data_IF_973228780803
#
_entry.id   IF_973228780803
#
_cell.length_a   1.000
_cell.length_b   1.000
_cell.length_c   1.000
_cell.angle_alpha   90.00
_cell.angle_beta   90.00
_cell.angle_gamma   90.00
#
_symmetry.space_group_name_H-M   'P 1'
#
loop_
_entity.id
_entity.type
_entity.pdbx_description
1 polymer ?
#
# COMPACT_ATOMS: atom_id res chain seq x y z
N UNK A 1 26.12 27.51 -3.74
CA UNK A 1 26.16 27.54 -2.48
C UNK A 1 24.24 27.74 -2.18
N UNK A 2 23.48 26.86 -1.53
CA UNK A 2 24.28 25.38 -1.42
C UNK A 2 23.60 24.43 -2.65
N UNK A 3 23.98 23.74 -3.73
CA UNK A 3 23.77 22.37 -4.25
C UNK A 3 24.41 21.70 -3.97
N UNK A 4 24.32 21.32 -2.16
CA UNK A 4 24.80 19.97 -1.53
C UNK A 4 23.99 19.35 -0.62
N UNK A 5 23.28 18.65 -1.24
CA UNK A 5 22.55 17.26 -0.18
C UNK A 5 22.23 16.53 -1.60
N UNK A 6 23.09 15.12 -1.69
CA UNK A 6 22.15 14.18 -2.60
C UNK A 6 21.41 14.35 -1.75
N UNK A 7 19.56 14.83 -2.73
CA UNK A 7 18.32 14.18 -2.25
C UNK A 7 18.52 12.66 -1.93
N UNK A 8 18.13 12.66 -0.26
CA UNK A 8 17.46 10.92 -0.02
C UNK A 8 16.67 11.13 -0.70
N UNK A 9 16.19 10.38 -2.07
CA UNK A 9 15.05 10.49 -3.22
C UNK A 9 14.04 9.46 -2.30
N UNK A 10 13.20 10.79 -1.55
CA UNK A 10 12.07 10.35 -1.22
C UNK A 10 10.95 9.13 -1.90
N UNK A 11 11.09 8.17 -2.08
CA UNK A 11 9.95 7.54 -2.39
C UNK A 11 8.68 7.55 -2.08
N UNK A 12 7.96 8.19 -2.93
CA UNK A 12 6.42 8.07 -2.59
C UNK A 12 5.83 7.12 -3.41
N UNK A 13 4.97 5.88 -2.27
CA UNK A 13 4.65 4.75 -3.39
C UNK A 13 3.00 5.40 -3.05
N UNK A 14 2.54 4.68 -4.65
CA UNK A 14 0.69 5.32 -4.69
C UNK A 14 0.49 3.73 -4.56
N UNK A 15 -0.31 3.37 -3.26
CA UNK A 15 -0.91 1.78 -2.85
C UNK A 15 -2.47 1.90 -4.18
N UNK A 16 -2.45 1.16 -4.78
CA UNK A 16 -3.97 0.64 -5.77
C UNK A 16 -4.16 -0.90 -5.52
N UNK A 17 -5.80 -0.36 -5.89
CA UNK A 17 -6.36 -1.56 -5.55
C UNK A 17 -6.22 -2.01 -7.17
N UNK A 18 -6.94 -3.43 -7.29
CA UNK A 18 -6.88 -4.08 -8.32
C UNK A 18 -7.97 -3.10 -9.70
N UNK A 19 -8.74 -2.45 -9.23
CA UNK A 19 -9.27 -1.30 -10.27
C UNK A 19 -9.09 -0.29 -10.22
N UNK A 20 -7.48 0.04 -9.94
CA UNK A 20 -6.81 1.29 -10.09
C UNK A 20 -7.07 2.39 -8.80
N UNK A 21 -8.12 2.21 -7.96
CA UNK A 21 -8.52 2.71 -6.91
C UNK A 21 -7.14 2.67 -5.99
N UNK A 22 -7.46 4.24 -5.19
CA UNK A 22 -6.19 4.81 -4.79
C UNK A 22 -6.54 4.07 -3.31
N UNK A 23 -5.67 3.80 -2.61
CA UNK A 23 -5.93 2.71 -1.38
C UNK A 23 -5.25 3.58 -0.16
N UNK A 24 -4.24 4.62 -0.86
CA UNK A 24 -3.25 5.08 0.21
C UNK A 24 -1.67 5.40 -0.34
N UNK A 25 -1.43 6.39 -0.11
CA UNK A 25 -0.52 6.86 -0.49
C UNK A 25 0.81 7.00 0.75
N UNK A 26 2.40 6.14 0.73
CA UNK A 26 2.85 6.32 1.54
C UNK A 26 3.94 6.72 1.44
N UNK A 27 5.02 6.94 2.37
CA UNK A 27 6.80 7.43 2.35
C UNK A 27 7.49 6.14 2.40
N UNK A 28 6.76 5.80 3.34
CA UNK A 28 7.34 4.50 4.88
C UNK A 28 6.13 3.09 4.21
N UNK A 29 6.76 2.23 3.63
CA UNK A 29 6.02 0.93 3.22
C UNK A 29 6.16 0.08 4.92
N UNK A 30 7.58 0.32 5.35
CA UNK A 30 7.29 -0.50 7.07
C UNK A 30 6.01 -0.07 7.95
N UNK A 31 6.06 0.62 8.20
CA UNK A 31 4.54 1.26 8.65
C UNK A 31 3.36 0.82 7.74
N UNK A 32 3.23 1.23 6.70
CA UNK A 32 1.87 0.66 6.00
C UNK A 32 1.96 -1.06 6.28
N UNK A 33 2.62 -1.77 6.23
CA UNK A 33 2.65 -3.07 6.50
C UNK A 33 2.00 -3.40 7.47
N UNK A 34 2.81 -2.40 8.63
CA UNK A 34 2.31 -3.03 10.09
C UNK A 34 0.85 -2.75 10.73
N UNK A 35 -0.02 -1.34 9.97
CA UNK A 35 -0.70 -1.15 10.69
C UNK A 35 -1.65 -0.70 9.65
N UNK A 36 -1.79 -0.07 8.78
CA UNK A 36 -2.73 0.23 7.30
C UNK A 36 -3.07 -0.96 6.38
N UNK A 37 -2.26 -1.86 5.73
CA UNK A 37 -2.67 -3.46 5.44
C UNK A 37 -3.69 -3.88 5.80
N UNK A 38 -3.56 -4.26 7.12
CA UNK A 38 -4.84 -4.89 7.66
C UNK A 38 -6.39 -4.58 7.30
N UNK A 39 -6.19 -3.73 7.69
CA UNK A 39 -7.67 -2.38 6.78
C UNK A 39 -8.07 -2.94 5.72
N UNK A 40 -6.54 -2.39 4.60
CA UNK A 40 -6.86 -2.62 3.28
C UNK A 40 -7.18 -4.29 3.09
N UNK A 41 -6.63 -4.99 3.67
CA UNK A 41 -7.15 -6.62 3.54
C UNK A 41 -8.59 -6.90 3.76
N UNK A 42 -8.93 -6.34 4.53
CA UNK A 42 -10.16 -6.91 4.92
C UNK A 42 -11.26 -5.95 3.89
N UNK A 43 -11.20 -4.68 3.87
CA UNK A 43 -11.75 -4.17 2.52
C UNK A 43 -11.90 -5.24 1.36
N UNK A 44 -10.40 -5.54 1.06
CA UNK A 44 -10.32 -6.02 -0.35
C UNK A 44 -10.92 -7.33 -0.70
N UNK A 45 -10.68 -8.42 0.95
CA UNK A 45 -11.64 -9.31 1.39
C UNK A 45 -13.11 -9.74 1.56
N UNK A 46 -13.71 -8.61 1.60
CA UNK A 46 -15.06 -8.07 1.57
C UNK A 46 -15.83 -8.15 -0.23
N UNK A 47 -15.04 -7.27 -0.64
CA UNK A 47 -15.01 -6.78 -2.01
C UNK A 47 -15.13 -7.91 -3.00
N UNK A 48 -13.66 -8.53 -3.37
CA UNK A 48 -13.40 -9.39 -4.12
C UNK A 48 -13.57 -11.33 -3.50
N UNK A 49 -14.51 -11.48 -2.92
CA UNK A 49 -14.85 -12.99 -2.44
C UNK A 49 -15.03 -14.09 -3.52
N UNK A 50 -14.80 -13.49 -5.02
CA UNK A 50 -15.02 -14.65 -6.02
C UNK A 50 -13.37 -15.07 -7.20
N UNK A 51 -12.35 -13.89 -6.76
CA UNK A 51 -10.88 -13.83 -6.70
C UNK A 51 -10.47 -15.04 -5.98
N UNK A 52 -9.81 -16.07 -6.84
CA UNK A 52 -9.30 -17.42 -6.62
C UNK A 52 -7.81 -16.80 -5.88
N UNK A 53 -6.99 -15.80 -5.42
CA UNK A 53 -5.94 -16.08 -4.23
C UNK A 53 -6.86 -15.94 -3.06
N UNK A 54 -7.78 -16.90 -2.59
CA UNK A 54 -8.09 -17.60 -1.43
C UNK A 54 -7.33 -18.64 -1.33
N UNK A 55 -6.23 -18.58 -0.10
CA UNK A 55 -5.68 -19.47 0.69
C UNK A 55 -5.66 -18.93 2.40
N UNK A 56 -5.61 -18.06 2.26
CA UNK A 56 -5.30 -17.30 3.59
C UNK A 56 -6.11 -15.98 4.04
N UNK A 57 -7.16 -16.63 3.82
CA UNK A 57 -8.62 -15.17 4.63
C UNK A 57 -8.56 -15.68 5.76
N UNK A 58 -7.44 -16.03 6.89
CA UNK A 58 -8.05 -16.38 8.12
C UNK A 58 -7.81 -15.54 9.34
#
# INVERSE_FOLDING_TARGET
>A
MACDELCSEVVLFTLLSPEHRLQGVTQDLPSFWKNVYFDVRKEICGQYLMHYLIQECA
#
